data_IF_148279608103
#
_entry.id   IF_148279608103
#
_cell.length_a   1.000
_cell.length_b   1.000
_cell.length_c   1.000
_cell.angle_alpha   90.00
_cell.angle_beta   90.00
_cell.angle_gamma   90.00
#
_symmetry.space_group_name_H-M   'P 1'
#
loop_
_entity.id
_entity.type
_entity.pdbx_description
1 polymer ?
#
# COMPACT_ATOMS: atom_id res chain seq x y z
N UNK A 1 61.16 -51.91 2.71
CA UNK A 1 62.17 -50.34 2.37
C UNK A 1 61.13 -50.79 1.21
N UNK A 2 60.30 -49.40 1.20
CA UNK A 2 59.38 -48.39 2.00
C UNK A 2 58.39 -48.54 1.31
N UNK A 3 57.16 -48.00 2.24
CA UNK A 3 55.50 -48.10 2.37
C UNK A 3 55.91 -46.00 2.28
N UNK A 4 55.19 -45.83 1.11
CA UNK A 4 54.31 -44.11 0.97
C UNK A 4 53.60 -43.86 0.90
N UNK A 5 52.34 -43.72 1.69
CA UNK A 5 50.84 -43.12 1.44
C UNK A 5 51.04 -42.11 1.10
N UNK A 6 49.86 -41.68 0.54
CA UNK A 6 50.09 -39.80 -0.14
C UNK A 6 49.28 -39.58 1.11
N UNK A 7 49.39 -38.15 1.33
CA UNK A 7 48.99 -37.69 2.26
C UNK A 7 47.61 -37.01 1.88
N UNK A 8 47.02 -37.25 3.23
CA UNK A 8 45.75 -36.85 3.67
C UNK A 8 45.49 -35.40 3.45
N UNK A 9 45.03 -34.58 2.33
CA UNK A 9 45.07 -33.03 2.59
C UNK A 9 43.40 -32.45 3.12
N UNK A 10 44.08 -32.27 4.86
CA UNK A 10 43.03 -32.13 5.13
C UNK A 10 42.77 -30.66 4.93
N UNK A 11 41.63 -30.33 4.04
CA UNK A 11 40.78 -29.12 3.82
C UNK A 11 40.72 -28.56 5.06
N UNK A 12 41.34 -26.98 5.32
CA UNK A 12 40.84 -26.51 6.39
C UNK A 12 39.48 -25.56 6.20
N UNK A 13 38.66 -26.38 6.67
CA UNK A 13 37.38 -25.70 7.01
C UNK A 13 37.39 -24.31 8.20
N UNK A 14 37.35 -22.98 7.63
CA UNK A 14 37.64 -22.17 7.71
C UNK A 14 36.56 -21.98 8.42
N UNK A 15 36.26 -21.91 9.91
CA UNK A 15 35.42 -21.62 10.79
C UNK A 15 35.30 -20.41 10.82
N UNK A 16 34.19 -20.25 9.85
CA UNK A 16 33.46 -18.66 9.96
C UNK A 16 33.18 -17.71 11.46
N UNK A 17 33.95 -16.90 11.64
CA UNK A 17 33.08 -16.62 13.02
C UNK A 17 31.86 -15.80 12.95
N UNK A 18 31.10 -16.18 13.61
CA UNK A 18 29.66 -16.11 13.11
C UNK A 18 29.21 -14.20 13.79
N UNK A 19 30.42 -14.15 14.01
CA UNK A 19 30.11 -12.34 14.83
C UNK A 19 30.80 -11.33 13.44
N UNK A 20 31.17 -11.83 12.89
CA UNK A 20 31.81 -10.62 11.87
C UNK A 20 30.48 -10.07 11.00
N UNK A 21 30.21 -9.29 11.18
CA UNK A 21 29.36 -8.49 9.97
C UNK A 21 30.15 -8.59 8.37
N UNK A 22 29.17 -9.02 7.31
CA UNK A 22 29.99 -8.55 6.26
C UNK A 22 29.59 -7.08 5.58
N UNK A 23 30.21 -6.21 5.30
CA UNK A 23 29.94 -5.26 4.65
C UNK A 23 29.97 -5.16 3.61
N UNK A 24 28.64 -5.73 3.14
CA UNK A 24 28.20 -5.43 1.02
C UNK A 24 28.15 -3.88 0.96
N UNK A 25 28.98 -3.59 0.16
CA UNK A 25 28.20 -2.10 -0.95
C UNK A 25 27.28 -2.26 -0.87
N UNK A 26 25.82 -1.30 -0.94
CA UNK A 26 24.95 -1.20 -1.58
C UNK A 26 24.50 -0.19 -2.28
N UNK A 27 24.53 -0.13 -3.35
CA UNK A 27 24.36 1.36 -4.47
C UNK A 27 23.15 1.63 -3.96
N UNK A 28 23.06 2.87 -3.35
CA UNK A 28 21.78 3.62 -2.65
C UNK A 28 21.60 4.60 -3.66
N UNK A 29 20.70 3.99 -4.54
CA UNK A 29 19.90 4.98 -5.58
C UNK A 29 18.76 5.93 -5.27
N UNK A 30 19.28 7.56 -4.54
CA UNK A 30 18.21 8.46 -4.27
C UNK A 30 17.07 8.57 -5.22
N UNK A 31 15.65 8.24 -4.33
CA UNK A 31 14.48 7.57 -5.12
C UNK A 31 13.70 9.39 -5.70
N UNK A 32 14.22 10.08 -4.45
CA UNK A 32 13.69 11.41 -4.66
C UNK A 32 14.31 12.49 -5.75
N UNK A 33 15.26 12.31 -6.36
CA UNK A 33 15.71 13.11 -7.40
C UNK A 33 15.35 13.72 -8.13
N UNK A 34 14.29 13.61 -8.65
CA UNK A 34 13.28 13.71 -9.79
C UNK A 34 12.37 14.58 -9.78
N UNK A 35 11.89 14.99 -8.92
CA UNK A 35 10.51 15.27 -8.86
C UNK A 35 10.40 16.63 -8.45
N UNK A 36 10.77 17.76 -9.18
CA UNK A 36 10.41 18.70 -8.69
C UNK A 36 8.82 19.60 -9.14
N UNK A 37 8.38 20.51 -8.10
CA UNK A 37 7.29 20.72 -8.75
C UNK A 37 6.76 21.81 -9.82
N UNK A 38 8.21 22.05 -10.48
CA UNK A 38 8.19 23.18 -11.61
C UNK A 38 8.20 22.31 -12.72
N UNK A 39 8.52 20.73 -12.69
CA UNK A 39 8.82 19.77 -13.27
C UNK A 39 7.82 18.85 -13.78
N UNK A 40 6.28 19.07 -13.09
CA UNK A 40 5.61 18.27 -12.84
C UNK A 40 4.31 18.76 -14.19
N UNK A 41 4.04 17.96 -15.17
CA UNK A 41 2.82 17.92 -16.44
C UNK A 41 1.55 18.72 -15.50
N UNK A 42 1.15 19.49 -16.01
CA UNK A 42 -0.06 20.49 -15.58
C UNK A 42 -1.44 19.45 -15.88
N UNK A 43 -1.25 17.71 -16.76
CA UNK A 43 -1.98 16.91 -16.66
C UNK A 43 -2.36 16.13 -15.57
N UNK A 44 -1.15 15.70 -15.27
CA UNK A 44 -0.89 15.01 -13.72
C UNK A 44 -1.49 15.60 -12.44
N UNK A 45 -1.39 17.20 -12.22
CA UNK A 45 -1.97 18.27 -11.23
C UNK A 45 -3.62 18.03 -11.63
N UNK A 46 -4.00 18.09 -13.02
CA UNK A 46 -5.28 18.15 -13.16
C UNK A 46 -6.12 16.32 -12.78
N UNK A 47 -5.69 15.44 -13.09
CA UNK A 47 -5.97 13.97 -12.84
C UNK A 47 -5.54 13.97 -11.21
N UNK A 48 -4.81 14.48 -10.44
CA UNK A 48 -4.70 14.63 -8.92
C UNK A 48 -5.59 15.35 -8.67
N UNK A 49 -6.93 16.24 -8.93
CA UNK A 49 -7.61 16.98 -8.42
C UNK A 49 -9.04 16.40 -8.71
N UNK A 50 -9.05 15.52 -10.26
CA UNK A 50 -10.13 14.45 -10.76
C UNK A 50 -9.95 13.22 -9.80
N UNK A 51 -9.42 12.72 -9.05
CA UNK A 51 -9.56 11.97 -8.02
C UNK A 51 -10.15 12.09 -6.32
N UNK A 52 -10.19 13.44 -5.86
CA UNK A 52 -10.83 13.95 -4.92
C UNK A 52 -12.60 13.67 -4.95
N UNK A 53 -13.18 13.43 -6.03
CA UNK A 53 -14.62 13.17 -5.67
C UNK A 53 -14.52 11.57 -5.82
N UNK A 54 -14.04 11.04 -6.26
CA UNK A 54 -13.52 9.46 -5.99
C UNK A 54 -13.40 9.46 -4.33
N UNK A 55 -12.28 9.62 -3.60
CA UNK A 55 -12.08 9.93 -2.61
C UNK A 55 -13.35 10.03 -1.57
N UNK A 56 -13.52 11.11 -1.78
CA UNK A 56 -14.59 11.32 -1.30
C UNK A 56 -16.13 10.50 -1.33
N UNK A 57 -16.26 10.38 -2.54
CA UNK A 57 -17.67 8.99 -2.71
C UNK A 57 -16.95 7.50 -1.82
N UNK A 58 -15.87 7.50 -1.69
CA UNK A 58 -15.26 6.10 -0.81
C UNK A 58 -15.43 6.51 -0.08
N UNK A 59 -15.04 7.90 0.94
CA UNK A 59 -15.52 8.00 2.49
C UNK A 59 -16.69 7.98 2.35
N UNK A 60 -17.93 8.57 2.11
CA UNK A 60 -19.27 8.43 1.95
C UNK A 60 -19.67 6.70 2.06
N UNK A 61 -19.33 6.24 1.28
CA UNK A 61 -19.23 4.81 0.85
C UNK A 61 -18.38 3.47 2.18
N UNK A 62 -17.39 4.06 3.03
CA UNK A 62 -16.85 3.74 3.75
C UNK A 62 -17.77 3.84 5.26
N UNK A 63 -18.18 4.92 5.80
CA UNK A 63 -18.52 5.50 6.90
C UNK A 63 -20.03 4.61 6.63
N UNK A 64 -20.92 4.73 5.86
CA UNK A 64 -22.11 4.56 5.89
C UNK A 64 -22.25 2.76 6.36
N UNK A 65 -22.54 2.81 7.23
CA UNK A 65 -23.31 1.41 8.04
C UNK A 65 -24.11 0.31 7.01
N UNK A 66 -25.53 0.98 6.52
CA UNK A 66 -25.92 0.40 5.34
C UNK A 66 -25.15 -0.28 4.34
N UNK A 67 -23.64 0.23 3.69
CA UNK A 67 -23.01 -0.38 2.69
C UNK A 67 -22.80 -1.55 2.95
N UNK A 68 -22.20 -1.86 4.31
CA UNK A 68 -22.41 -3.42 5.10
C UNK A 68 -23.18 -4.27 5.25
N UNK A 69 -24.82 -4.10 5.28
CA UNK A 69 -25.71 -4.95 4.87
C UNK A 69 -25.69 -5.64 3.52
N UNK A 70 -24.74 -4.98 2.74
CA UNK A 70 -25.05 -6.04 1.60
C UNK A 70 -23.65 -7.10 1.56
N UNK A 71 -24.47 -8.48 1.51
CA UNK A 71 -23.55 -9.60 1.45
C UNK A 71 -22.60 -9.67 0.26
N UNK A 72 -22.67 -9.24 -0.71
CA UNK A 72 -21.33 -8.59 -1.89
C UNK A 72 -20.42 -7.98 -1.44
N UNK A 73 -20.12 -7.24 -0.52
CA UNK A 73 -19.27 -6.39 0.53
C UNK A 73 -18.33 -7.00 1.49
N UNK A 74 -19.42 -8.04 2.00
CA UNK A 74 -18.73 -8.32 3.51
C UNK A 74 -18.79 -10.57 2.79
N UNK A 75 -19.27 -10.61 2.03
CA UNK A 75 -18.96 -12.17 1.77
C UNK A 75 -17.55 -12.92 1.82
N UNK A 76 -16.78 -11.97 1.29
CA UNK A 76 -15.33 -13.19 1.64
C UNK A 76 -14.73 -13.22 2.91
N UNK A 77 -14.41 -12.17 3.72
CA UNK A 77 -13.62 -11.65 4.97
C UNK A 77 -14.70 -11.86 6.12
N UNK A 78 -15.99 -11.68 5.95
CA UNK A 78 -17.11 -12.14 7.40
C UNK A 78 -17.20 -13.79 7.34
N UNK A 79 -17.17 -14.56 5.89
CA UNK A 79 -17.33 -15.97 6.00
C UNK A 79 -15.99 -16.66 6.71
N UNK A 80 -14.90 -15.97 5.85
CA UNK A 80 -13.70 -16.28 6.23
C UNK A 80 -13.55 -16.37 8.02
N UNK A 81 -13.80 -15.11 8.71
CA UNK A 81 -14.02 -15.18 10.40
C UNK A 81 -15.07 -15.49 10.95
N UNK A 82 -16.07 -16.14 10.35
CA UNK A 82 -16.94 -16.42 11.30
C UNK A 82 -18.27 -15.68 12.37
N UNK A 83 -18.32 -14.05 11.41
CA UNK A 83 -18.25 -13.10 11.94
C UNK A 83 -19.45 -12.24 10.72
N UNK A 84 -20.68 -12.72 10.92
CA UNK A 84 -21.32 -12.52 9.98
C UNK A 84 -21.85 -10.78 10.12
N UNK A 85 -21.73 -10.54 11.62
CA UNK A 85 -22.27 -8.74 11.59
C UNK A 85 -20.85 -7.86 11.83
N UNK A 86 -20.83 -6.69 11.21
CA UNK A 86 -19.80 -5.78 11.04
C UNK A 86 -20.71 -5.43 12.83
N UNK A 87 -18.97 -5.27 13.73
CA UNK A 87 -19.16 -5.13 14.98
C UNK A 87 -18.49 -3.35 15.42
N UNK A 88 -18.11 -2.96 14.65
CA UNK A 88 -17.21 -1.70 14.75
C UNK A 88 -18.47 -0.65 14.19
N UNK A 89 -18.13 0.57 14.39
CA UNK A 89 -18.62 1.71 13.33
C UNK A 89 -17.97 2.32 12.59
N UNK A 90 -18.34 1.93 11.25
CA UNK A 90 -17.36 2.33 10.23
C UNK A 90 -16.73 3.71 10.12
N UNK A 91 -18.15 4.41 10.75
CA UNK A 91 -17.74 6.20 10.44
C UNK A 91 -16.68 6.67 11.30
N UNK A 92 -16.64 5.91 12.83
CA UNK A 92 -16.15 6.01 14.00
C UNK A 92 -14.72 5.81 13.57
N UNK A 93 -14.53 4.56 13.20
CA UNK A 93 -13.28 4.11 12.41
C UNK A 93 -12.54 4.86 11.62
N UNK A 94 -13.38 5.28 11.03
CA UNK A 94 -12.71 6.20 9.76
C UNK A 94 -12.51 7.47 10.17
N UNK A 95 -12.83 7.88 10.74
CA UNK A 95 -12.53 9.42 11.39
C UNK A 95 -11.45 9.09 11.94
N UNK A 96 -11.20 8.17 12.75
CA UNK A 96 -9.93 7.62 13.91
C UNK A 96 -9.03 7.58 12.78
N UNK A 97 -9.26 6.35 11.91
CA UNK A 97 -8.19 6.82 10.35
C UNK A 97 -7.48 7.65 10.17
N UNK A 98 -8.24 8.69 9.15
CA UNK A 98 -8.41 10.13 9.08
C UNK A 98 -7.65 11.15 9.74
N UNK A 99 -7.93 11.01 11.60
CA UNK A 99 -7.20 11.71 12.31
C UNK A 99 -5.58 10.73 12.73
N UNK A 100 -5.21 10.09 12.44
CA UNK A 100 -3.92 9.06 12.74
C UNK A 100 -3.48 9.63 11.27
N UNK A 101 -3.97 9.97 9.92
CA UNK A 101 -3.09 9.69 9.10
C UNK A 101 -3.09 11.70 8.52
N UNK A 102 -3.51 12.23 9.46
CA UNK A 102 -3.24 13.89 9.51
C UNK A 102 -3.68 14.53 8.33
N UNK A 103 -3.74 15.55 7.93
CA UNK A 103 -4.14 16.48 7.20
C UNK A 103 -3.63 15.80 5.67
N UNK A 104 -5.03 16.07 4.87
CA UNK A 104 -4.65 15.32 3.38
C UNK A 104 -3.91 16.51 2.71
N UNK A 105 -2.91 16.40 2.24
CA UNK A 105 -2.05 16.72 1.32
C UNK A 105 -2.60 17.61 0.33
N UNK A 106 -2.57 18.60 0.00
CA UNK A 106 -3.48 19.54 -1.46
C UNK A 106 -2.79 19.06 -2.76
N UNK A 107 -4.03 18.37 -3.68
CA UNK A 107 -2.95 17.83 -5.02
C UNK A 107 -2.15 18.43 -5.89
N UNK A 108 -2.72 19.87 -5.70
CA UNK A 108 -1.70 21.02 -6.71
C UNK A 108 -0.52 21.19 -6.01
N UNK A 109 -0.07 21.13 -4.82
CA UNK A 109 1.21 21.80 -4.25
C UNK A 109 1.83 20.33 -3.71
N UNK A 110 0.97 19.22 -3.39
CA UNK A 110 2.28 18.09 -3.32
C UNK A 110 0.79 16.73 -3.42
N UNK A 111 0.93 16.92 -4.72
CA UNK A 111 0.46 15.51 -5.52
C UNK A 111 1.44 14.17 -4.83
N UNK A 112 2.27 14.03 -4.88
CA UNK A 112 2.71 12.57 -4.45
C UNK A 112 2.46 12.38 -3.20
N UNK A 113 3.02 13.70 -2.24
CA UNK A 113 1.56 13.34 -0.87
C UNK A 113 0.37 12.90 -0.23
N UNK A 114 -0.72 13.54 -1.56
CA UNK A 114 -1.54 13.12 -2.02
C UNK A 114 -1.88 11.82 -2.05
N UNK A 115 -1.14 11.25 -2.98
CA UNK A 115 -0.84 9.72 -3.39
C UNK A 115 -1.04 8.70 -2.50
N UNK A 116 0.25 9.29 -1.68
CA UNK A 116 0.49 8.67 -0.24
C UNK A 116 -0.48 8.29 0.90
N UNK A 117 -0.79 9.39 0.87
CA UNK A 117 -1.67 9.59 2.34
C UNK A 117 -2.79 8.98 2.00
N UNK A 118 -3.69 8.95 0.25
CA UNK A 118 -4.84 8.31 -0.33
C UNK A 118 -4.81 7.12 0.03
N UNK A 119 -3.68 6.51 -0.70
CA UNK A 119 -3.12 5.05 -0.72
C UNK A 119 -3.32 4.64 0.44
N UNK A 120 -2.83 5.25 1.91
CA UNK A 120 -2.18 5.20 3.53
C UNK A 120 -3.77 4.84 4.14
N UNK A 121 -4.98 5.77 3.42
CA UNK A 121 -6.19 5.45 3.63
C UNK A 121 -7.08 4.89 3.30
N UNK A 122 -7.14 4.27 1.92
CA UNK A 122 -7.68 3.24 1.50
C UNK A 122 -7.22 1.85 1.75
N UNK A 123 -6.01 1.37 2.09
CA UNK A 123 -5.73 0.53 1.91
C UNK A 123 -6.12 -0.60 3.09
N UNK A 124 -6.22 -1.77 3.11
CA UNK A 124 -7.05 -2.94 3.43
C UNK A 124 -7.50 -2.18 5.35
N UNK A 125 -8.67 -1.59 5.44
CA UNK A 125 -9.31 -1.67 6.60
C UNK A 125 -9.89 -3.16 7.21
N UNK A 126 -9.04 -4.11 7.85
CA UNK A 126 -9.44 -5.51 7.86
C UNK A 126 -10.56 -5.93 8.68
N UNK A 127 -11.36 -4.82 9.52
CA UNK A 127 -12.36 -4.88 10.07
C UNK A 127 -13.93 -4.90 8.94
N UNK A 128 -13.21 -3.82 7.78
CA UNK A 128 -14.49 -3.44 7.06
C UNK A 128 -14.22 -4.18 5.52
N UNK A 129 -12.64 -4.49 5.32
CA UNK A 129 -12.71 -5.25 3.87
C UNK A 129 -13.27 -4.36 2.42
N UNK A 130 -12.39 -3.22 2.83
CA UNK A 130 -13.16 -2.06 2.15
C UNK A 130 -11.95 -2.12 0.78
N UNK A 131 -10.65 -2.39 0.92
CA UNK A 131 -10.03 -2.64 -0.21
C UNK A 131 -8.59 -3.86 -0.44
N UNK A 132 -8.05 -3.93 -1.48
CA UNK A 132 -6.41 -4.67 -1.24
C UNK A 132 -5.49 -3.59 -1.14
N UNK A 133 -4.49 -4.44 -0.50
CA UNK A 133 -3.06 -3.55 -0.73
C UNK A 133 -2.60 -2.61 -1.55
N UNK A 134 -2.26 -1.36 -1.80
CA UNK A 134 -1.62 -0.75 -3.09
C UNK A 134 -0.44 -0.05 -2.56
N UNK A 135 0.06 0.00 -1.59
CA UNK A 135 1.26 0.84 -0.88
C UNK A 135 2.41 0.11 -1.36
N UNK A 136 2.19 -1.59 -1.23
CA UNK A 136 3.93 -1.75 -2.31
C UNK A 136 4.10 -1.09 -3.66
N UNK A 137 2.85 -1.24 -4.60
CA UNK A 137 2.84 -0.55 -5.72
C UNK A 137 2.81 1.12 -5.83
N UNK A 138 3.01 1.40 -5.11
CA UNK A 138 2.86 3.24 -4.95
C UNK A 138 4.61 3.32 -4.58
N UNK A 139 5.20 2.88 -3.83
CA UNK A 139 6.39 3.05 -3.45
C UNK A 139 7.31 2.18 -4.44
N UNK A 140 6.97 1.57 -5.10
CA UNK A 140 7.63 0.51 -6.15
C UNK A 140 7.93 2.18 -7.36
N UNK A 141 6.84 2.23 -7.91
CA UNK A 141 6.98 3.59 -8.80
C UNK A 141 7.34 4.65 -8.71
N UNK A 142 8.25 5.31 -10.10
CA UNK A 142 8.89 6.52 -9.66
C UNK A 142 8.48 7.39 -10.41
N UNK A 143 7.55 7.57 -10.58
CA UNK A 143 6.80 8.55 -11.56
C UNK A 143 4.92 9.13 -10.90
N UNK A 144 4.85 10.09 -10.79
CA UNK A 144 3.60 10.59 -10.08
C UNK A 144 2.32 10.47 -11.18
N UNK A 145 2.51 9.82 -12.85
CA UNK A 145 1.84 9.62 -12.99
C UNK A 145 1.36 8.02 -12.94
N UNK A 146 2.29 7.14 -12.58
CA UNK A 146 2.30 5.73 -12.16
C UNK A 146 1.36 5.91 -11.08
N UNK A 147 1.55 6.80 -9.79
CA UNK A 147 1.56 6.78 -8.83
C UNK A 147 -0.24 7.25 -8.69
N UNK A 148 -0.51 7.97 -9.26
CA UNK A 148 -2.15 8.58 -9.44
C UNK A 148 -2.72 7.32 -10.05
N UNK A 149 -2.04 6.69 -11.37
CA UNK A 149 -2.89 5.67 -11.66
C UNK A 149 -3.04 4.51 -11.03
N UNK A 150 -2.23 3.88 -10.29
CA UNK A 150 -2.37 2.75 -8.83
C UNK A 150 -3.04 3.21 -8.03
N UNK A 151 -3.07 4.93 -7.50
CA UNK A 151 -4.45 5.05 -6.70
C UNK A 151 -5.71 5.17 -7.26
N UNK A 152 -6.12 5.73 -8.68
CA UNK A 152 -7.37 5.85 -9.58
C UNK A 152 -7.35 4.07 -9.22
N UNK A 153 -6.82 2.99 -9.81
CA UNK A 153 -7.38 1.94 -9.82
C UNK A 153 -7.87 0.94 -8.40
N UNK A 154 -7.17 1.66 -7.08
CA UNK A 154 -7.63 1.48 -5.99
C UNK A 154 -8.79 1.94 -5.81
N UNK A 155 -8.91 3.16 -5.69
CA UNK A 155 -10.34 3.86 -5.09
C UNK A 155 -11.45 3.55 -6.13
N UNK A 156 -10.94 3.11 -7.73
CA UNK A 156 -12.44 2.60 -8.03
C UNK A 156 -12.43 1.03 -7.89
N UNK A 157 -11.46 0.10 -7.90
CA UNK A 157 -12.40 -0.99 -7.44
C UNK A 157 -12.68 -1.31 -6.29
N UNK A 158 -12.15 -0.16 -5.13
CA UNK A 158 -12.89 -0.25 -3.42
C UNK A 158 -13.81 0.55 -3.86
N UNK A 159 -14.85 1.20 -4.45
CA UNK A 159 -15.66 2.01 -4.73
C UNK A 159 -16.67 0.74 -4.91
N UNK A 160 -16.19 -0.31 -6.47
CA UNK A 160 -17.19 -1.11 -7.40
C UNK A 160 -17.38 -1.97 -5.63
N UNK A 161 -16.15 -2.79 -4.90
CA UNK A 161 -16.94 -3.26 -4.11
C UNK A 161 -17.68 -2.93 -3.35
N UNK A 162 -17.84 -1.90 -2.36
CA UNK A 162 -18.57 -1.06 -1.52
C UNK A 162 -19.98 -1.22 -2.05
N UNK A 163 -20.12 -0.73 -3.20
CA UNK A 163 -21.70 -0.62 -4.16
C UNK A 163 -22.05 -2.28 -4.37
N UNK A 164 -21.15 -3.52 -4.17
CA UNK A 164 -21.25 -4.71 -4.39
C UNK A 164 -21.46 -5.33 -5.65
N UNK A 165 -20.85 -4.07 -6.44
CA UNK A 165 -20.33 -4.17 -8.08
C UNK A 165 -19.58 -5.74 -7.80
N UNK A 166 -18.22 -5.20 -7.17
CA UNK A 166 -16.97 -6.51 -7.38
C UNK A 166 -16.19 -6.72 -6.50
N UNK A 167 -16.39 -7.84 -5.94
CA UNK A 167 -15.39 -8.39 -5.09
C UNK A 167 -13.75 -8.31 -4.74
N UNK A 168 -13.83 -7.92 -3.68
CA UNK A 168 -11.94 -7.79 -3.53
C UNK A 168 -11.35 -9.40 -3.84
#
# INVERSE_FOLDING_TARGET
>A
LESSLPEEQTEAQTVVDPKVWTSVNIEVQKLDEGESLSDIDPASLDKAESLIPLLEEWCDLVSNPDTYRNTNVTASIRAQRNQPVLHVDPEALLKRVIAELGERPNPRTDPTGFCFWGGALINPLPALGVSLEIRGNLLEVRTLEERLTILEAGLVRSIQNLKGERRL
#
